data_IF_590412230203
#
_entry.id   IF_590412230203
#
_cell.length_a   1.000
_cell.length_b   1.000
_cell.length_c   1.000
_cell.angle_alpha   90.00
_cell.angle_beta   90.00
_cell.angle_gamma   90.00
#
_symmetry.space_group_name_H-M   'P 1'
#
loop_
_entity.id
_entity.type
_entity.pdbx_description
1 polymer ?
#
# COMPACT_ATOMS: atom_id res chain seq x y z
N UNK A 1 22.35 16.19 2.21
CA UNK A 1 21.85 15.18 3.18
C UNK A 1 20.42 15.70 3.83
N UNK A 2 19.46 14.69 3.72
CA UNK A 2 18.26 15.42 4.57
C UNK A 2 18.13 14.71 5.94
N UNK A 3 18.84 15.96 6.89
CA UNK A 3 19.23 15.43 8.08
C UNK A 3 18.36 15.23 8.70
N UNK A 4 16.42 15.49 8.54
CA UNK A 4 15.59 14.88 9.33
C UNK A 4 15.80 12.82 9.08
N UNK A 5 15.84 12.90 8.06
CA UNK A 5 16.54 11.45 7.85
C UNK A 5 17.44 10.60 8.35
N UNK A 6 18.22 10.86 9.03
CA UNK A 6 19.47 10.50 9.40
C UNK A 6 18.34 10.52 11.43
N UNK A 7 17.90 11.02 11.79
CA UNK A 7 17.00 11.28 12.87
C UNK A 7 15.79 10.00 12.73
N UNK A 8 14.89 10.27 11.30
CA UNK A 8 13.79 9.24 11.43
C UNK A 8 14.44 7.46 11.52
N UNK A 9 15.48 7.51 11.31
CA UNK A 9 16.33 6.25 11.56
C UNK A 9 16.50 5.96 12.65
N UNK A 10 17.32 6.48 13.23
CA UNK A 10 18.07 6.90 14.62
C UNK A 10 16.97 6.37 15.16
N UNK A 11 15.91 7.37 15.31
CA UNK A 11 14.13 7.16 15.92
C UNK A 11 13.62 5.44 16.12
N UNK A 12 13.74 4.76 14.62
CA UNK A 12 13.49 3.76 14.61
C UNK A 12 14.57 2.83 15.13
N UNK A 13 15.37 2.89 15.53
CA UNK A 13 16.20 2.08 16.41
C UNK A 13 16.26 2.56 18.11
N UNK A 14 15.44 3.45 18.10
CA UNK A 14 15.32 3.50 19.75
C UNK A 14 14.22 2.33 20.21
N UNK A 15 14.53 1.97 21.20
CA UNK A 15 14.19 0.37 22.19
C UNK A 15 12.67 1.35 22.61
N UNK A 16 11.47 0.21 22.28
CA UNK A 16 10.29 0.43 22.19
C UNK A 16 9.47 1.11 22.06
N UNK A 17 10.25 1.91 20.88
CA UNK A 17 9.70 2.99 19.71
C UNK A 17 9.68 1.91 18.60
N UNK A 18 8.29 1.90 18.60
CA UNK A 18 7.33 1.33 16.93
C UNK A 18 6.98 2.30 16.40
N UNK A 19 6.77 1.73 15.39
CA UNK A 19 5.85 2.35 14.08
C UNK A 19 5.08 3.61 14.40
N UNK A 20 3.99 3.25 15.20
CA UNK A 20 2.53 3.97 15.86
C UNK A 20 3.00 4.65 16.70
N UNK A 21 4.30 4.51 17.66
CA UNK A 21 5.07 5.31 19.10
C UNK A 21 5.73 6.48 18.11
N UNK A 22 6.99 6.20 16.94
CA UNK A 22 7.45 7.12 15.86
C UNK A 22 6.29 7.94 15.25
N UNK A 23 5.06 7.17 14.79
CA UNK A 23 4.23 8.67 14.54
C UNK A 23 3.64 9.51 15.05
N UNK A 24 3.02 9.05 16.13
CA UNK A 24 2.30 10.35 17.31
C UNK A 24 3.32 11.05 17.75
N UNK A 25 5.14 10.59 17.95
CA UNK A 25 5.67 11.70 18.05
C UNK A 25 5.78 12.61 17.01
N UNK A 26 6.41 11.78 15.41
CA UNK A 26 6.57 12.69 14.38
C UNK A 26 5.13 13.54 14.34
N UNK A 27 3.78 13.14 14.74
CA UNK A 27 2.63 13.81 14.22
C UNK A 27 2.63 15.20 15.27
N UNK A 28 3.40 14.71 16.77
CA UNK A 28 3.03 15.96 17.19
C UNK A 28 4.62 17.42 18.13
N UNK A 29 5.24 16.42 17.42
CA UNK A 29 6.54 17.67 17.40
C UNK A 29 6.74 18.15 15.58
N UNK A 30 6.17 17.01 14.81
CA UNK A 30 6.39 17.98 13.30
C UNK A 30 7.67 17.43 12.48
N UNK A 31 8.98 16.72 13.39
CA UNK A 31 9.70 16.35 12.44
C UNK A 31 10.67 15.51 13.38
N UNK A 32 11.59 14.61 12.96
CA UNK A 32 12.47 13.70 14.02
C UNK A 32 13.43 13.96 14.53
N UNK A 33 13.92 15.06 13.80
CA UNK A 33 14.88 16.06 14.71
C UNK A 33 14.76 16.81 15.46
N UNK A 34 13.36 17.53 15.62
CA UNK A 34 12.73 17.95 16.77
C UNK A 34 12.49 17.11 17.96
N UNK A 35 12.42 16.04 17.55
CA UNK A 35 11.93 14.64 18.33
C UNK A 35 12.97 14.92 19.41
N UNK A 36 14.29 14.48 19.12
CA UNK A 36 15.55 14.52 19.68
C UNK A 36 15.65 15.67 20.74
N UNK A 37 15.42 17.03 19.91
CA UNK A 37 15.54 18.24 20.60
C UNK A 37 14.77 19.12 21.83
N UNK A 38 13.82 17.52 21.96
CA UNK A 38 12.95 18.06 23.42
C UNK A 38 13.40 17.45 24.83
N UNK A 39 12.81 18.70 25.69
CA UNK A 39 13.02 18.55 27.03
C UNK A 39 12.19 17.10 27.68
N UNK A 40 12.91 16.61 28.90
CA UNK A 40 12.49 15.35 29.54
C UNK A 40 10.78 15.55 29.49
N UNK A 41 10.57 16.59 30.04
CA UNK A 41 8.93 17.08 30.54
C UNK A 41 8.05 17.07 29.32
N UNK A 42 8.15 17.42 28.02
CA UNK A 42 7.72 17.50 26.86
C UNK A 42 7.41 16.33 26.70
N UNK A 43 8.20 15.41 26.26
CA UNK A 43 8.33 13.81 25.67
C UNK A 43 7.37 13.19 26.69
N UNK A 44 7.43 13.36 28.26
CA UNK A 44 6.45 12.45 29.07
C UNK A 44 5.28 12.73 29.32
N UNK A 45 4.95 14.31 28.81
CA UNK A 45 3.55 14.62 28.52
C UNK A 45 2.75 13.78 28.03
N UNK A 46 2.92 13.34 26.50
CA UNK A 46 2.38 12.47 25.85
C UNK A 46 2.66 10.90 26.10
N UNK A 47 1.01 10.88 26.34
CA UNK A 47 0.22 9.32 26.04
C UNK A 47 1.05 8.54 25.51
N UNK A 48 1.70 7.49 26.44
CA UNK A 48 2.60 6.16 25.76
C UNK A 48 4.01 6.26 25.64
N UNK A 49 4.11 7.65 26.24
CA UNK A 49 6.00 7.93 26.06
C UNK A 49 6.09 7.45 27.74
N UNK A 50 6.60 6.36 28.10
CA UNK A 50 7.29 6.26 29.58
C UNK A 50 8.74 6.86 29.66
N UNK A 51 9.17 6.72 31.11
CA UNK A 51 10.20 7.20 31.08
C UNK A 51 11.40 6.46 30.46
N UNK A 52 11.56 4.52 30.14
CA UNK A 52 12.32 4.46 29.24
C UNK A 52 12.56 4.99 27.81
N UNK A 53 11.00 4.97 27.03
CA UNK A 53 11.48 5.66 25.76
C UNK A 53 12.53 7.68 26.17
N UNK A 54 12.23 8.03 27.10
CA UNK A 54 12.09 9.24 27.25
C UNK A 54 13.68 9.13 27.52
N UNK A 55 14.38 8.51 28.99
CA UNK A 55 15.70 8.05 28.49
C UNK A 55 16.89 7.67 27.13
N UNK A 56 16.34 7.07 26.44
CA UNK A 56 16.75 6.78 25.54
C UNK A 56 16.59 7.92 24.36
N UNK A 57 15.70 8.32 23.96
CA UNK A 57 15.93 9.74 23.26
C UNK A 57 17.15 10.59 23.72
N UNK A 58 16.94 11.09 25.00
CA UNK A 58 18.05 12.02 25.66
C UNK A 58 19.32 11.25 25.51
N UNK A 59 19.52 10.29 25.44
CA UNK A 59 20.76 9.21 25.36
C UNK A 59 21.26 8.84 23.97
N UNK A 60 20.69 9.51 22.64
CA UNK A 60 20.53 8.77 21.34
C UNK A 60 21.78 8.62 20.66
N UNK A 61 23.00 9.23 20.97
CA UNK A 61 24.45 9.18 20.60
C UNK A 61 24.88 7.90 19.82
N UNK A 62 24.49 6.53 20.11
CA UNK A 62 24.59 5.54 19.47
C UNK A 62 23.62 4.88 18.73
N UNK A 63 22.45 5.81 18.92
CA UNK A 63 21.24 4.99 17.62
C UNK A 63 21.80 6.18 16.65
N UNK A 64 21.86 7.68 16.85
CA UNK A 64 22.57 8.37 15.55
C UNK A 64 23.95 8.05 14.82
N UNK A 65 24.92 7.40 15.72
CA UNK A 65 26.21 6.60 14.87
C UNK A 65 25.52 5.49 14.13
N UNK A 66 24.60 4.71 14.69
CA UNK A 66 24.07 3.60 14.09
C UNK A 66 23.41 3.87 12.82
N UNK A 67 22.49 5.18 12.96
CA UNK A 67 21.82 5.60 11.70
C UNK A 67 22.43 6.21 10.69
N UNK A 68 23.65 6.72 10.88
CA UNK A 68 24.91 7.28 10.22
C UNK A 68 25.23 6.25 9.40
N UNK A 69 25.95 5.08 9.98
CA UNK A 69 26.69 3.91 9.45
C UNK A 69 25.16 3.14 8.55
N UNK A 70 23.94 3.14 8.84
CA UNK A 70 22.79 2.80 8.48
C UNK A 70 22.68 3.48 6.96
N UNK A 71 22.60 4.76 6.74
CA UNK A 71 22.69 5.79 5.60
C UNK A 71 23.73 5.35 5.02
N UNK A 72 25.16 5.27 5.38
CA UNK A 72 26.08 5.43 4.62
C UNK A 72 26.33 3.97 3.80
N UNK A 73 25.61 2.89 4.41
CA UNK A 73 25.46 1.26 3.78
C UNK A 73 24.32 1.74 2.72
N UNK A 74 23.24 2.47 2.80
CA UNK A 74 22.14 2.59 1.56
C UNK A 74 22.74 3.55 0.46
N UNK A 75 23.47 4.21 0.61
CA UNK A 75 24.36 5.12 -0.25
C UNK A 75 25.06 4.27 -1.30
N UNK A 76 26.34 3.40 -0.23
CA UNK A 76 27.18 2.54 -0.80
C UNK A 76 26.76 1.35 -2.00
N UNK A 77 25.23 0.81 -1.44
CA UNK A 77 24.51 -0.37 -2.37
C UNK A 77 23.44 -0.27 -2.94
N UNK A 78 23.15 1.41 -3.37
CA UNK A 78 22.10 2.36 -3.92
C UNK A 78 20.79 1.69 -3.86
N UNK A 79 20.72 1.59 -2.23
CA UNK A 79 19.17 1.48 -1.34
C UNK A 79 18.48 2.68 -1.27
N UNK A 80 17.50 3.09 -1.98
CA UNK A 80 16.47 4.00 -1.03
C UNK A 80 15.80 3.69 -0.14
N UNK A 81 16.01 5.01 0.78
CA UNK A 81 15.41 4.82 2.07
C UNK A 81 14.05 6.06 2.12
N UNK A 82 12.68 5.38 2.30
CA UNK A 82 11.61 6.16 1.51
C UNK A 82 10.30 5.96 3.36
N UNK A 83 10.95 7.44 3.15
CA UNK A 83 10.41 8.38 4.74
C UNK A 83 8.54 8.11 4.71
N UNK A 84 8.09 7.96 5.29
CA UNK A 84 6.44 8.22 5.62
C UNK A 84 5.85 9.47 5.02
N UNK A 85 6.67 10.53 5.44
CA UNK A 85 6.40 12.01 4.93
C UNK A 85 6.90 12.07 2.85
N UNK A 86 7.03 11.03 2.82
CA UNK A 86 7.67 11.35 1.22
C UNK A 86 6.92 11.12 0.49
N UNK A 87 6.61 11.76 -0.58
CA UNK A 87 5.55 11.76 -2.00
C UNK A 87 5.58 10.69 -2.73
N UNK A 88 6.93 9.77 -2.54
CA UNK A 88 7.29 8.50 -3.58
C UNK A 88 6.16 6.89 -2.33
N UNK A 89 5.71 7.38 -1.05
CA UNK A 89 5.41 6.50 0.06
C UNK A 89 4.33 5.59 -0.37
N UNK A 90 4.17 4.30 -0.67
CA UNK A 90 2.63 4.08 -1.44
C UNK A 90 1.62 4.31 -0.49
N UNK A 91 0.59 4.78 -1.34
CA UNK A 91 -0.98 5.58 -0.59
C UNK A 91 -1.41 4.47 0.05
N UNK A 92 -1.24 2.94 -0.49
CA UNK A 92 -2.27 2.05 0.50
C UNK A 92 -1.40 1.58 1.39
N UNK A 93 -0.15 1.26 1.65
CA UNK A 93 0.66 1.32 2.68
C UNK A 93 0.12 2.58 3.78
N UNK A 94 0.40 3.30 3.01
CA UNK A 94 -0.10 4.72 3.86
C UNK A 94 -1.17 4.97 5.08
N UNK A 95 -1.91 4.07 4.81
CA UNK A 95 -3.45 3.90 5.46
C UNK A 95 -3.23 3.16 6.35
N UNK A 96 -2.50 2.56 6.41
CA UNK A 96 -2.31 1.48 7.49
C UNK A 96 -1.89 1.60 8.71
N UNK A 97 -2.83 1.06 9.57
CA UNK A 97 -3.12 1.63 11.30
C UNK A 97 -0.75 1.10 11.67
N UNK A 98 -0.53 0.77 11.02
CA UNK A 98 0.44 0.24 11.89
C UNK A 98 1.61 0.26 10.15
N UNK A 99 2.08 0.94 9.28
CA UNK A 99 2.49 1.50 8.25
C UNK A 99 4.09 2.11 9.06
N UNK A 100 5.31 1.60 8.27
CA UNK A 100 6.17 1.90 8.91
C UNK A 100 6.83 3.33 8.42
N UNK A 101 7.41 3.96 9.61
CA UNK A 101 7.54 5.16 9.54
C UNK A 101 8.71 5.40 8.62
N UNK A 102 9.79 4.24 8.27
CA UNK A 102 10.15 4.02 6.59
C UNK A 102 10.41 3.04 6.37
N UNK A 103 11.17 2.60 5.25
CA UNK A 103 11.41 1.33 4.68
C UNK A 103 12.45 1.51 3.61
N UNK A 104 13.10 0.20 3.31
CA UNK A 104 13.93 0.58 2.68
C UNK A 104 14.08 -0.20 1.13
N UNK A 105 14.23 0.26 -0.05
CA UNK A 105 14.08 -0.23 -1.25
C UNK A 105 15.52 -0.94 -1.92
N UNK A 106 15.63 -1.76 -2.96
CA UNK A 106 16.52 -1.83 -3.98
C UNK A 106 15.71 -2.19 -5.06
N UNK A 107 16.14 -1.68 -6.51
CA UNK A 107 16.18 -2.27 -7.44
C UNK A 107 14.96 -1.09 -8.32
N UNK A 108 14.18 -1.13 -9.20
CA UNK A 108 13.53 -0.18 -10.25
C UNK A 108 11.55 -0.54 -9.83
N UNK A 109 11.30 -0.02 -8.22
CA UNK A 109 10.01 0.04 -7.96
C UNK A 109 9.13 1.01 -8.07
N UNK A 110 8.02 0.66 -8.82
CA UNK A 110 6.98 2.46 -9.04
C UNK A 110 5.78 1.28 -8.64
N UNK A 111 5.33 1.99 -7.50
CA UNK A 111 3.97 1.71 -6.82
C UNK A 111 2.68 2.62 -7.09
N UNK A 112 3.02 3.40 -7.63
CA UNK A 112 2.28 4.58 -8.00
C UNK A 112 1.33 4.40 -9.01
N UNK A 113 -0.36 4.52 -8.42
CA UNK A 113 -1.35 4.45 -9.40
C UNK A 113 -1.13 3.23 -10.09
N UNK A 114 -0.79 2.56 -9.43
CA UNK A 114 -0.72 0.60 -10.35
C UNK A 114 -1.92 -0.23 -9.45
N UNK A 115 -2.17 -1.07 -10.47
CA UNK A 115 -3.36 -2.33 -9.75
C UNK A 115 -2.07 -3.39 -8.56
N UNK A 116 -1.91 -3.70 -7.51
CA UNK A 116 -1.39 -4.29 -6.91
C UNK A 116 -2.16 -5.17 -6.10
N UNK A 117 -1.41 -6.49 -6.32
CA UNK A 117 -1.62 -7.56 -5.58
C UNK A 117 -0.85 -8.44 -4.76
N UNK A 118 -0.92 -8.85 -3.51
CA UNK A 118 -0.20 -9.56 -3.28
C UNK A 118 -0.55 -11.13 -3.14
N UNK A 119 -0.19 -12.04 -3.11
CA UNK A 119 -0.04 -13.58 -3.74
C UNK A 119 0.71 -14.04 -2.51
N UNK A 120 0.11 -15.15 -1.67
CA UNK A 120 1.05 -15.52 -0.85
C UNK A 120 0.54 -17.20 -0.22
N UNK A 121 1.19 -18.16 -0.11
CA UNK A 121 0.76 -18.91 0.35
C UNK A 121 1.89 -20.01 0.86
N UNK A 122 1.22 -21.68 1.02
CA UNK A 122 2.45 -22.43 1.88
C UNK A 122 4.23 -22.42 1.02
N UNK A 123 4.74 -22.73 2.20
CA UNK A 123 6.33 -23.08 1.52
C UNK A 123 6.14 -24.46 0.62
N UNK A 124 5.44 -25.12 1.06
CA UNK A 124 5.66 -26.53 0.48
C UNK A 124 4.52 -26.79 -0.74
N UNK A 125 4.38 -25.85 -1.66
CA UNK A 125 3.66 -25.87 -3.29
C UNK A 125 3.36 -26.67 -3.45
N UNK A 126 2.22 -27.35 -3.90
CA UNK A 126 1.93 -28.78 -4.96
C UNK A 126 1.75 -28.09 -6.36
N UNK A 127 2.00 -28.93 -7.17
CA UNK A 127 1.92 -28.85 -8.63
C UNK A 127 0.33 -27.84 -9.09
N UNK A 128 -0.59 -28.29 -8.18
CA UNK A 128 -1.59 -27.79 -8.69
C UNK A 128 -1.82 -26.21 -8.10
N UNK A 129 -0.84 -25.99 -7.26
CA UNK A 129 -0.71 -24.83 -6.27
C UNK A 129 -0.11 -23.46 -7.31
N UNK A 130 1.17 -24.40 -7.99
CA UNK A 130 2.30 -23.60 -8.97
C UNK A 130 1.30 -23.22 -10.42
N UNK A 131 0.72 -24.12 -10.89
CA UNK A 131 0.05 -24.20 -11.91
C UNK A 131 -0.73 -23.13 -11.80
N UNK A 132 -2.25 -23.12 -10.87
CA UNK A 132 -2.62 -22.33 -10.74
C UNK A 132 -2.35 -20.69 -10.50
N UNK A 133 -1.18 -20.99 -9.55
CA UNK A 133 -0.87 -19.36 -9.64
C UNK A 133 0.05 -18.42 -10.61
N UNK A 134 0.43 -19.42 -11.43
CA UNK A 134 1.26 -19.19 -12.62
C UNK A 134 -0.05 -18.98 -14.10
N UNK A 135 -0.69 -19.41 -13.71
CA UNK A 135 -2.19 -19.32 -14.82
C UNK A 135 -2.65 -18.00 -14.13
N UNK A 136 -3.08 -17.67 -12.97
CA UNK A 136 -3.32 -16.59 -12.50
C UNK A 136 -2.75 -15.24 -13.07
N UNK A 137 -1.42 -14.95 -12.42
CA UNK A 137 -0.48 -13.99 -13.18
C UNK A 137 -0.38 -13.66 -15.04
N UNK A 138 -0.76 -15.32 -15.57
CA UNK A 138 -0.55 -15.14 -17.12
C UNK A 138 -2.19 -14.37 -17.70
N UNK A 139 -3.25 -14.54 -17.03
CA UNK A 139 -4.45 -13.96 -17.02
C UNK A 139 -4.64 -12.20 -16.96
N UNK A 140 -3.71 -12.21 -15.70
CA UNK A 140 -3.68 -10.57 -14.99
C UNK A 140 -2.75 -9.94 -15.78
N UNK A 141 -1.78 -10.27 -16.38
CA UNK A 141 -0.77 -10.09 -17.08
C UNK A 141 -0.79 -8.75 -18.09
N UNK A 142 -1.72 -8.57 -18.79
CA UNK A 142 -2.57 -7.63 -20.00
C UNK A 142 -2.85 -6.19 -18.90
N UNK A 143 -3.33 -6.82 -17.79
CA UNK A 143 -3.54 -5.24 -16.99
C UNK A 143 -2.60 -4.60 -16.24
N UNK A 144 -1.29 -5.26 -16.30
CA UNK A 144 0.53 -4.44 -15.92
C UNK A 144 0.20 -5.03 -14.26
N UNK A 145 -0.82 -5.28 -13.79
CA UNK A 145 -0.38 -5.74 -12.38
C UNK A 145 1.00 -6.00 -11.54
N UNK A 146 1.35 -5.16 -10.73
CA UNK A 146 2.05 -5.51 -9.46
C UNK A 146 2.28 -6.37 -8.60
N UNK A 147 2.84 -7.09 -8.48
CA UNK A 147 2.88 -8.81 -7.62
C UNK A 147 3.76 -8.60 -6.94
N UNK A 148 3.12 -8.29 -5.51
CA UNK A 148 3.60 -8.09 -4.58
C UNK A 148 3.80 -9.42 -3.48
N UNK A 149 4.72 -10.11 -2.86
CA UNK A 149 5.34 -11.39 -2.12
C UNK A 149 5.89 -11.17 -1.30
N UNK A 150 6.46 -12.47 -0.05
CA UNK A 150 7.20 -12.73 0.95
C UNK A 150 8.90 -13.29 0.22
N UNK A 151 9.15 -13.98 -0.52
CA UNK A 151 10.05 -14.11 -1.53
C UNK A 151 10.45 -15.23 -0.52
N UNK A 152 9.97 -16.35 -0.02
CA UNK A 152 10.17 -17.32 0.49
C UNK A 152 9.61 -18.69 0.27
N UNK A 153 10.00 -20.06 0.06
CA UNK A 153 9.78 -21.11 -0.90
C UNK A 153 8.12 -21.07 -1.25
N UNK A 154 7.91 -22.06 -1.73
CA UNK A 154 6.80 -22.43 -2.67
C UNK A 154 6.19 -21.49 -3.56
N UNK A 155 5.32 -21.11 -2.46
CA UNK A 155 4.24 -20.07 -3.55
C UNK A 155 4.72 -18.79 -4.15
N UNK A 156 5.64 -18.22 -3.00
CA UNK A 156 6.18 -16.94 -2.84
C UNK A 156 6.36 -16.57 -3.90
N UNK A 157 8.21 -17.50 -4.25
CA UNK A 157 9.00 -17.63 -5.47
C UNK A 157 8.39 -18.39 -6.76
N UNK A 158 7.20 -18.75 -6.56
CA UNK A 158 5.96 -19.10 -7.85
C UNK A 158 5.60 -17.83 -8.46
N UNK A 159 5.13 -16.93 -7.82
CA UNK A 159 4.72 -15.51 -7.66
C UNK A 159 5.25 -14.84 -8.74
N UNK A 160 6.53 -14.69 -7.65
CA UNK A 160 8.21 -13.55 -8.64
C UNK A 160 8.26 -14.36 -9.56
N UNK A 161 8.73 -15.76 -10.26
CA UNK A 161 8.57 -16.35 -11.52
C UNK A 161 7.88 -16.37 -12.78
N UNK A 162 6.60 -16.30 -12.25
CA UNK A 162 5.60 -15.84 -12.92
C UNK A 162 5.64 -14.60 -13.66
N UNK A 163 5.46 -13.96 -12.50
CA UNK A 163 5.95 -12.15 -12.83
C UNK A 163 6.46 -11.87 -13.93
N UNK A 164 7.44 -12.62 -13.33
CA UNK A 164 9.16 -11.74 -14.31
C UNK A 164 8.82 -12.63 -15.90
N UNK A 165 8.36 -13.67 -15.80
CA UNK A 165 8.00 -14.77 -17.15
C UNK A 165 7.06 -13.74 -18.17
N UNK A 166 5.90 -13.05 -17.38
CA UNK A 166 5.19 -12.08 -18.23
C UNK A 166 5.40 -10.43 -18.12
N UNK A 167 6.40 -10.29 -17.88
CA UNK A 167 7.25 -8.96 -17.64
C UNK A 167 6.31 -7.57 -16.77
N UNK A 168 5.92 -8.66 -15.62
CA UNK A 168 5.23 -7.76 -15.02
C UNK A 168 6.10 -7.26 -14.01
N UNK A 169 5.61 -5.92 -12.93
CA UNK A 169 7.04 -6.08 -12.02
C UNK A 169 6.24 -6.74 -10.57
N UNK A 170 7.49 -7.25 -10.29
CA UNK A 170 6.76 -7.99 -8.88
C UNK A 170 8.55 -7.23 -7.73
N UNK A 171 7.73 -7.28 -6.74
CA UNK A 171 8.29 -6.38 -5.43
C UNK A 171 8.34 -7.53 -4.27
N UNK A 172 9.61 -7.76 -4.06
CA UNK A 172 9.55 -9.08 -2.72
C UNK A 172 9.65 -8.03 -1.30
N UNK A 173 9.08 -8.57 -0.55
CA UNK A 173 8.92 -7.83 0.97
C UNK A 173 10.06 -8.71 2.05
N UNK A 174 10.95 -8.15 2.61
CA UNK A 174 12.00 -9.12 3.05
C UNK A 174 11.78 -8.79 4.63
N UNK A 175 11.98 -9.61 5.11
CA UNK A 175 11.91 -9.89 6.91
C UNK A 175 13.40 -9.91 7.47
N UNK A 176 14.06 -9.05 6.70
CA UNK A 176 15.21 -8.69 6.99
C UNK A 176 16.47 -7.89 6.47
N UNK A 177 17.62 -7.16 6.98
CA UNK A 177 18.27 -6.38 5.96
C UNK A 177 18.62 -5.96 4.36
N UNK A 178 18.65 -5.82 3.81
CA UNK A 178 19.09 -5.95 2.27
C UNK A 178 20.37 -6.17 1.70
N UNK A 179 21.57 -6.30 3.31
CA UNK A 179 22.93 -6.69 3.41
C UNK A 179 23.08 -8.43 2.71
N UNK A 180 22.11 -8.72 2.80
CA UNK A 180 21.55 -10.30 2.64
C UNK A 180 20.39 -11.05 1.72
N UNK A 181 20.48 -12.59 1.24
CA UNK A 181 19.45 -12.23 0.48
C UNK A 181 19.16 -13.89 1.38
N UNK A 182 17.25 -14.04 1.63
CA UNK A 182 17.36 -15.02 2.67
C UNK A 182 15.83 -15.55 1.98
N UNK A 183 15.64 -16.76 1.41
CA UNK A 183 16.74 -18.07 1.12
C UNK A 183 17.62 -18.15 0.13
N UNK A 184 19.17 -18.37 0.63
CA UNK A 184 20.08 -18.25 -0.08
C UNK A 184 19.77 -18.57 -1.78
N UNK A 185 19.21 -19.88 -1.62
CA UNK A 185 18.80 -20.80 -3.15
C UNK A 185 17.94 -19.64 -3.97
N UNK A 186 17.26 -18.55 -4.07
CA UNK A 186 16.70 -17.33 -4.32
C UNK A 186 17.88 -16.06 -4.90
N UNK A 187 19.07 -16.35 -4.28
CA UNK A 187 20.02 -15.19 -4.96
C UNK A 187 20.23 -15.21 -7.05
N UNK A 188 19.89 -15.87 -7.49
CA UNK A 188 19.88 -16.46 -8.82
C UNK A 188 18.57 -15.18 -9.24
N UNK A 189 17.35 -14.75 -8.76
CA UNK A 189 16.36 -14.29 -8.70
C UNK A 189 16.58 -12.87 -8.53
N UNK A 190 17.56 -11.87 -7.95
CA UNK A 190 17.75 -10.85 -7.48
C UNK A 190 18.06 -10.14 -8.65
N UNK A 191 18.83 -10.55 -10.12
CA UNK A 191 19.07 -9.25 -11.21
C UNK A 191 17.86 -9.20 -11.33
N UNK A 192 17.35 -10.59 -11.83
CA UNK A 192 16.09 -10.45 -12.94
C UNK A 192 14.71 -9.40 -12.33
N UNK A 193 14.83 -9.70 -10.70
CA UNK A 193 13.67 -8.88 -9.92
C UNK A 193 14.30 -7.23 -9.76
N UNK A 194 15.71 -6.80 -9.98
CA UNK A 194 16.00 -5.29 -9.43
C UNK A 194 15.51 -4.89 -11.24
N UNK A 195 15.84 -5.31 -12.02
CA UNK A 195 15.34 -4.75 -13.31
C UNK A 195 13.85 -4.46 -13.44
N UNK A 196 13.11 -4.94 -13.05
CA UNK A 196 11.28 -4.58 -13.06
C UNK A 196 10.48 -5.04 -11.94
N UNK A 197 11.09 -4.16 -10.65
CA UNK A 197 10.71 -3.99 -9.39
C UNK A 197 12.27 -4.46 -8.41
N UNK A 198 11.41 -5.28 -7.31
CA UNK A 198 12.90 -4.84 -6.37
C UNK A 198 12.32 -6.22 -5.09
N UNK A 199 13.21 -5.35 -4.25
CA UNK A 199 13.34 -5.99 -2.83
C UNK A 199 13.01 -4.82 -1.97
N UNK A 200 11.83 -4.69 -1.28
CA UNK A 200 11.36 -3.73 -0.02
C UNK A 200 11.55 -4.33 1.45
N UNK A 201 12.00 -3.46 2.06
CA UNK A 201 11.75 -3.73 3.79
C UNK A 201 11.92 -3.22 4.76
N UNK A 202 11.61 -2.97 6.04
CA UNK A 202 11.97 -1.93 7.16
C UNK A 202 12.74 -2.64 8.03
N UNK A 203 13.44 -3.48 8.16
CA UNK A 203 14.95 -3.62 8.84
C UNK A 203 16.17 -3.14 8.29
N UNK A 204 16.54 -2.63 8.91
CA UNK A 204 17.83 -2.18 9.14
C UNK A 204 18.81 -2.66 8.40
N UNK A 205 19.64 -2.71 7.73
CA UNK A 205 20.56 -4.14 7.79
C UNK A 205 21.73 -4.39 8.60
N UNK A 206 21.92 -3.87 9.82
CA UNK A 206 22.56 -4.38 10.85
C UNK A 206 21.09 -4.87 11.91
N UNK A 207 19.92 -4.96 11.30
CA UNK A 207 18.52 -5.60 12.30
C UNK A 207 19.21 -7.25 12.19
N UNK A 208 19.43 -8.03 13.40
CA UNK A 208 18.84 -9.49 14.06
C UNK A 208 18.30 -10.04 12.84
N UNK A 209 18.62 -11.53 12.56
CA UNK A 209 17.70 -12.33 11.64
C UNK A 209 16.81 -12.72 12.44
N UNK A 210 15.84 -12.81 12.72
CA UNK A 210 15.07 -13.23 13.72
C UNK A 210 13.53 -13.88 13.35
N UNK A 211 13.06 -14.98 13.49
CA UNK A 211 11.82 -15.44 12.82
C UNK A 211 10.65 -15.17 13.16
N UNK A 212 10.59 -14.16 14.14
CA UNK A 212 9.18 -12.92 14.36
C UNK A 212 9.29 -11.87 13.23
N UNK A 213 10.47 -11.69 13.00
CA UNK A 213 10.28 -10.58 11.68
C UNK A 213 9.25 -11.03 10.04
N UNK A 214 9.26 -12.38 10.13
CA UNK A 214 8.19 -12.94 9.23
C UNK A 214 7.21 -12.48 9.07
N UNK A 215 6.59 -12.21 10.12
CA UNK A 215 4.97 -12.28 11.01
C UNK A 215 5.27 -10.70 10.51
N UNK A 216 5.96 -10.25 11.52
CA UNK A 216 5.88 -9.02 11.27
C UNK A 216 5.48 -7.94 9.98
N UNK A 217 6.76 -8.65 9.00
CA UNK A 217 6.79 -8.42 7.41
C UNK A 217 5.53 -8.19 6.92
N UNK A 218 4.88 -9.35 6.94
CA UNK A 218 3.80 -9.48 6.17
C UNK A 218 2.62 -8.50 6.83
N UNK A 219 2.68 -7.45 7.32
CA UNK A 219 1.75 -6.32 7.14
C UNK A 219 2.39 -5.31 6.04
N UNK A 220 3.44 -5.47 5.44
CA UNK A 220 3.82 -4.48 4.26
C UNK A 220 3.55 -5.08 3.11
N UNK A 221 3.17 -6.42 3.26
CA UNK A 221 2.78 -7.23 2.10
C UNK A 221 1.07 -7.30 1.86
N UNK A 222 0.66 -7.23 2.84
CA UNK A 222 -0.91 -7.07 3.11
C UNK A 222 -0.92 -5.48 2.71
N UNK A 223 -0.29 -4.78 3.20
CA UNK A 223 -0.53 -3.02 3.05
C UNK A 223 -0.19 -2.39 1.91
N UNK A 224 0.40 -3.21 1.18
CA UNK A 224 0.34 -2.37 -0.53
C UNK A 224 -0.30 -2.91 -1.43
N UNK A 225 -0.98 -3.89 -0.89
CA UNK A 225 -1.91 -4.25 -2.14
C UNK A 225 -3.42 -3.79 -1.84
N UNK A 226 -3.89 -4.06 -2.95
CA UNK A 226 -5.65 -4.34 -3.13
C UNK A 226 -6.34 -5.14 -2.55
N UNK A 227 -5.81 -6.33 -2.73
CA UNK A 227 -6.45 -7.66 -2.55
C UNK A 227 -5.24 -8.45 -1.86
N UNK A 228 -5.63 -9.55 -1.29
CA UNK A 228 -4.21 -10.76 -1.00
C UNK A 228 -5.17 -11.92 -1.19
N UNK A 229 -4.18 -12.62 -2.19
CA UNK A 229 -4.40 -13.80 -2.97
C UNK A 229 -3.80 -15.15 -2.04
N UNK A 230 -4.52 -15.64 -1.56
CA UNK A 230 -4.26 -17.01 -0.67
C UNK A 230 -4.12 -18.41 -1.65
N UNK A 231 -3.12 -18.96 -2.37
CA UNK A 231 -3.16 -19.78 -2.96
C UNK A 231 -3.52 -21.46 -2.80
N UNK A 232 -2.71 -21.73 -1.34
CA UNK A 232 -2.39 -23.26 -0.69
C UNK A 232 -1.89 -22.64 0.64
N UNK A 233 -2.51 -23.05 1.37
CA UNK A 233 -2.72 -22.95 2.56
C UNK A 233 -2.61 -23.82 3.59
N UNK A 234 -1.73 -23.96 4.34
CA UNK A 234 -2.42 -25.67 6.03
C UNK A 234 -2.95 -24.80 7.18
N UNK A 235 -3.53 -26.13 7.65
CA UNK A 235 -4.51 -25.49 8.74
C UNK A 235 -3.80 -24.16 9.64
N UNK A 236 -2.74 -24.32 9.85
CA UNK A 236 -2.08 -23.13 10.68
C UNK A 236 -0.39 -22.16 9.86
N UNK A 237 -1.00 -22.10 8.62
CA UNK A 237 0.24 -21.51 7.37
C UNK A 237 0.50 -20.13 7.78
N UNK A 238 1.66 -19.72 7.98
CA UNK A 238 2.01 -18.23 7.85
C UNK A 238 1.11 -16.96 7.34
N UNK A 239 0.73 -17.54 5.76
CA UNK A 239 -0.19 -16.82 5.30
C UNK A 239 -1.56 -16.71 5.50
N UNK A 240 -2.16 -17.63 6.22
CA UNK A 240 -3.48 -16.90 7.18
C UNK A 240 -3.02 -15.94 7.87
N UNK A 241 -2.49 -15.52 8.57
CA UNK A 241 -1.88 -14.72 8.83
C UNK A 241 -1.51 -13.02 8.36
N UNK A 242 -0.94 -13.47 7.40
CA UNK A 242 -1.10 -12.25 5.82
C UNK A 242 -2.65 -11.63 5.63
N UNK A 243 -3.88 -12.91 5.49
CA UNK A 243 -5.01 -12.26 5.09
C UNK A 243 -5.67 -12.17 6.55
N UNK A 244 -5.62 -12.14 7.74
CA UNK A 244 -5.97 -11.42 8.95
C UNK A 244 -5.31 -9.80 8.84
N UNK A 245 -4.77 -10.02 9.02
CA UNK A 245 -3.78 -8.08 8.55
C UNK A 245 -4.24 -7.86 7.42
N UNK A 246 -4.41 -8.06 6.28
CA UNK A 246 -5.23 -7.98 5.14
C UNK A 246 -6.31 -7.19 5.09
N UNK A 247 -7.50 -8.23 6.13
CA UNK A 247 -8.33 -8.10 6.23
C UNK A 247 -9.20 -6.52 7.51
N UNK A 248 -7.89 -6.81 8.56
CA UNK A 248 -7.56 -5.57 9.17
C UNK A 248 -7.27 -4.58 8.79
N UNK A 249 -7.09 -4.50 7.33
CA UNK A 249 -6.15 -2.78 6.63
C UNK A 249 -7.64 -2.67 5.39
N UNK A 250 -9.03 -3.69 5.61
CA UNK A 250 -10.04 -3.58 4.66
C UNK A 250 -9.80 -3.89 3.09
N UNK A 251 -8.68 -4.70 2.67
CA UNK A 251 -8.48 -5.38 1.81
C UNK A 251 -9.13 -7.03 1.44
N UNK A 252 -9.83 -6.65 -0.05
CA UNK A 252 -10.23 -7.85 -0.10
C UNK A 252 -9.01 -8.88 -0.11
N UNK A 253 -9.09 -10.17 0.01
CA UNK A 253 -9.26 -11.67 0.86
C UNK A 253 -9.70 -12.36 -0.13
N UNK A 254 -9.01 -13.29 -0.95
CA UNK A 254 -9.48 -14.40 -1.88
C UNK A 254 -8.44 -15.32 -1.57
N UNK A 255 -9.18 -16.68 -1.65
CA UNK A 255 -8.71 -17.93 -1.26
C UNK A 255 -9.26 -19.07 -2.86
N UNK A 256 -8.16 -19.59 -2.75
CA UNK A 256 -7.77 -20.66 -3.90
C UNK A 256 -8.19 -22.56 -3.39
N UNK A 257 -9.77 -22.80 -3.74
CA UNK A 257 -10.41 -23.84 -3.23
C UNK A 257 -9.83 -24.08 -3.74
N UNK A 258 -9.34 -26.06 -3.07
CA UNK A 258 -8.78 -27.10 -2.96
C UNK A 258 -9.63 -28.41 -2.30
N UNK A 259 -9.02 -29.48 -2.29
CA UNK A 259 -9.78 -31.06 -2.17
C UNK A 259 -9.94 -30.66 -0.57
N UNK A 260 -10.84 -31.45 -0.01
CA UNK A 260 -11.05 -31.49 1.64
C UNK A 260 -10.11 -32.16 1.99
N UNK A 261 -9.54 -33.45 1.29
CA UNK A 261 -8.40 -34.37 1.65
C UNK A 261 -7.14 -33.84 2.06
N UNK A 262 -7.12 -32.72 0.82
CA UNK A 262 -5.35 -31.89 0.95
C UNK A 262 -4.74 -31.19 1.79
N UNK A 263 -3.80 -31.50 2.86
CA UNK A 263 -3.26 -30.79 3.75
C UNK A 263 -2.80 -29.14 3.39
N UNK A 264 -2.55 -29.10 2.27
CA UNK A 264 -1.98 -27.47 1.86
C UNK A 264 -3.40 -26.88 1.06
N UNK A 265 -4.69 -27.44 0.79
CA UNK A 265 -5.99 -26.54 1.05
C UNK A 265 -6.96 -26.43 2.17
N UNK A 266 -6.42 -26.94 3.67
CA UNK A 266 -7.67 -26.89 4.82
C UNK A 266 -7.35 -25.37 5.16
N UNK A 267 -6.54 -24.68 4.58
CA UNK A 267 -6.88 -22.84 5.10
C UNK A 267 -7.45 -22.34 3.86
N UNK A 268 -7.30 -22.46 2.94
CA UNK A 268 -7.56 -21.48 2.00
C UNK A 268 -9.32 -21.92 2.15
N UNK A 269 -9.94 -23.12 2.08
CA UNK A 269 -11.13 -24.16 2.03
C UNK A 269 -11.61 -23.47 3.21
N UNK A 270 -10.94 -23.62 4.90
CA UNK A 270 -11.76 -22.65 5.71
C UNK A 270 -11.50 -21.42 5.65
N UNK A 271 -10.82 -20.35 5.35
CA UNK A 271 -10.83 -18.54 4.89
C UNK A 271 -12.42 -19.21 4.24
N UNK A 272 -12.36 -19.97 3.52
CA UNK A 272 -13.83 -19.46 2.23
C UNK A 272 -15.08 -19.98 2.84
N UNK A 273 -15.13 -20.93 3.95
CA UNK A 273 -16.43 -21.17 4.98
C UNK A 273 -16.34 -20.52 6.03
N UNK A 274 -15.39 -19.91 6.08
CA UNK A 274 -15.96 -19.05 7.09
C UNK A 274 -16.30 -17.66 6.90
N UNK A 275 -16.69 -17.66 5.14
CA UNK A 275 -16.72 -16.13 4.62
C UNK A 275 -15.64 -14.79 5.57
N UNK A 276 -14.27 -15.43 5.06
CA UNK A 276 -12.87 -14.76 5.77
C UNK A 276 -12.27 -14.06 4.12
N UNK A 277 -12.59 -14.97 3.21
CA UNK A 277 -12.50 -14.33 1.97
C UNK A 277 -13.41 -14.75 0.64
N UNK A 278 -13.54 -14.24 -0.32
CA UNK A 278 -13.72 -14.61 -1.81
C UNK A 278 -13.10 -15.74 -2.32
N UNK A 279 -14.32 -16.47 -3.23
CA UNK A 279 -13.69 -17.68 -4.28
C UNK A 279 -12.91 -17.39 -4.92
N UNK A 280 -11.80 -17.59 -5.26
CA UNK A 280 -10.63 -17.56 -6.53
C UNK A 280 -10.76 -18.97 -7.68
N UNK A 281 -11.13 -18.78 -8.83
CA UNK A 281 -11.22 -19.45 -9.65
C UNK A 281 -10.66 -19.05 -10.84
N UNK A 282 -10.64 -17.88 -11.24
CA UNK A 282 -9.67 -17.63 -12.27
C UNK A 282 -9.42 -15.88 -11.59
N UNK A 283 -9.15 -15.08 -13.13
CA UNK A 283 -8.75 -13.33 -12.71
C UNK A 283 -9.63 -12.70 -12.86
N UNK A 284 -11.16 -13.80 -13.60
CA UNK A 284 -12.38 -12.72 -13.48
C UNK A 284 -12.78 -12.70 -12.35
N UNK A 285 -12.73 -13.47 -11.24
CA UNK A 285 -13.04 -13.03 -9.75
C UNK A 285 -12.44 -11.90 -9.16
N UNK A 286 -10.99 -11.71 -9.34
CA UNK A 286 -10.50 -11.01 -9.15
C UNK A 286 -10.98 -9.17 -9.82
N UNK A 287 -11.06 -9.46 -10.86
CA UNK A 287 -11.02 -8.49 -11.90
C UNK A 287 -12.52 -7.69 -11.37
N UNK A 288 -13.48 -8.43 -11.65
CA UNK A 288 -14.71 -8.30 -11.32
C UNK A 288 -14.72 -7.48 -9.65
N UNK A 289 -14.38 -8.01 -8.48
CA UNK A 289 -14.51 -7.68 -7.62
C UNK A 289 -13.88 -6.15 -7.08
N UNK A 290 -12.26 -6.33 -7.73
CA UNK A 290 -11.65 -4.90 -7.56
C UNK A 290 -12.13 -3.73 -8.66
N UNK A 291 -13.22 -3.87 -9.44
CA UNK A 291 -13.73 -3.14 -10.58
C UNK A 291 -12.19 -2.83 -11.59
N UNK A 292 -11.73 -4.00 -11.99
CA UNK A 292 -10.40 -3.60 -12.62
C UNK A 292 -10.94 -4.04 -14.32
N UNK A 293 -12.00 -3.81 -14.65
CA UNK A 293 -12.24 -3.93 -15.89
C UNK A 293 -11.47 -3.02 -16.96
N UNK A 294 -11.14 -3.50 -17.71
CA UNK A 294 -10.38 -2.72 -18.84
C UNK A 294 -11.66 -1.95 -19.64
N UNK A 295 -12.93 -1.41 -18.73
CA UNK A 295 -13.64 -0.03 -19.54
C UNK A 295 -11.90 1.04 -20.02
N UNK A 296 -11.87 0.57 -21.53
CA UNK A 296 -11.36 1.61 -22.27
C UNK A 296 -11.62 2.96 -21.48
N UNK A 297 -10.30 3.96 -20.53
CA UNK A 297 -10.98 5.08 -20.52
C UNK A 297 -12.66 5.65 -21.11
N UNK A 298 -13.38 5.78 -20.68
CA UNK A 298 -14.76 6.12 -21.14
C UNK A 298 -13.87 7.32 -21.78
N UNK A 299 -13.42 7.78 -23.09
CA UNK A 299 -12.80 8.91 -23.64
C UNK A 299 -14.25 9.87 -23.32
N UNK A 300 -14.81 10.22 -22.15
CA UNK A 300 -14.93 11.54 -22.22
C UNK A 300 -14.72 12.37 -23.25
N UNK A 301 -15.14 12.01 -24.33
CA UNK A 301 -15.05 12.84 -25.97
C UNK A 301 -16.02 14.26 -25.06
N UNK A 302 -14.32 14.91 -24.53
CA UNK A 302 -14.75 16.29 -24.23
C UNK A 302 -15.36 16.75 -25.94
N UNK A 303 -16.72 17.02 -25.66
CA UNK A 303 -17.59 17.60 -27.18
C UNK A 303 -16.61 18.92 -26.63
N UNK A 304 -15.42 18.60 -27.69
CA UNK A 304 -14.80 20.06 -27.81
C UNK A 304 -15.22 21.81 -27.80
N UNK A 305 -17.15 21.50 -27.93
CA UNK A 305 -18.50 22.36 -27.53
C UNK A 305 -18.78 21.95 -26.65
N UNK A 306 -19.58 21.69 -25.47
CA UNK A 306 -20.51 20.90 -24.63
C UNK A 306 -21.55 21.60 -25.05
N UNK A 307 -22.81 20.98 -25.17
CA UNK A 307 -24.08 21.18 -25.80
C UNK A 307 -24.81 20.90 -24.24
N UNK A 308 -24.87 22.37 -23.81
CA UNK A 308 -26.04 22.64 -22.81
C UNK A 308 -27.09 22.51 -23.23
N UNK A 309 -28.20 21.64 -22.51
CA UNK A 309 -29.44 22.10 -22.52
C UNK A 309 -29.98 23.46 -22.34
N UNK A 310 -31.22 23.84 -22.61
CA UNK A 310 -31.89 25.04 -22.52
C UNK A 310 -31.71 25.47 -20.84
N UNK A 311 -31.66 24.25 -20.14
CA UNK A 311 -31.82 24.50 -18.55
C UNK A 311 -30.37 24.45 -17.92
N UNK A 312 -29.64 24.14 -18.17
CA UNK A 312 -28.65 24.12 -17.97
C UNK A 312 -27.54 25.09 -18.31
N UNK A 313 -27.56 26.17 -19.29
CA UNK A 313 -27.31 27.59 -19.77
C UNK A 313 -27.12 28.46 -18.43
N UNK A 314 -28.13 28.83 -18.38
CA UNK A 314 -28.40 29.97 -17.34
C UNK A 314 -26.86 29.24 -15.87
N UNK A 315 -26.87 28.02 -15.59
CA UNK A 315 -26.06 27.78 -14.57
C UNK A 315 -25.01 28.11 -14.70
N UNK A 316 -24.72 27.78 -15.99
CA UNK A 316 -23.17 27.63 -16.59
C UNK A 316 -22.78 29.09 -16.80
N UNK A 317 -23.49 29.97 -17.53
CA UNK A 317 -23.24 30.84 -17.39
C UNK A 317 -23.15 32.06 -16.16
N UNK A 318 -23.73 32.02 -14.80
CA UNK A 318 -23.55 32.10 -13.56
C UNK A 318 -22.55 31.80 -12.83
N UNK A 319 -21.74 30.34 -13.16
CA UNK A 319 -20.54 29.91 -12.56
C UNK A 319 -19.10 30.33 -13.77
N UNK A 320 -19.77 30.96 -15.16
CA UNK A 320 -18.43 31.60 -15.72
C UNK A 320 -18.06 32.90 -15.01
N UNK A 321 -19.16 33.48 -14.73
CA UNK A 321 -19.29 34.73 -13.97
C UNK A 321 -18.65 34.96 -12.56
N UNK A 322 -19.33 34.22 -11.88
CA UNK A 322 -18.99 34.10 -10.56
C UNK A 322 -17.76 32.86 -9.96
N UNK A 323 -17.51 32.10 -10.65
CA UNK A 323 -16.55 31.51 -10.65
C UNK A 323 -17.19 30.23 -9.77
N UNK A 324 -16.58 30.25 -7.85
CA UNK A 324 -17.13 28.92 -7.49
C UNK A 324 -17.96 29.71 -6.60
N UNK A 325 -19.55 29.33 -6.71
CA UNK A 325 -20.74 29.91 -6.31
C UNK A 325 -21.30 28.82 -5.26
N UNK A 326 -22.18 29.43 -4.40
CA UNK A 326 -23.31 28.04 -3.42
C UNK A 326 -24.45 27.88 -3.63
N UNK A 327 -25.22 27.02 -3.36
CA UNK A 327 -26.27 26.65 -4.30
C UNK A 327 -27.01 27.46 -3.86
N UNK A 328 -27.53 27.97 -3.20
CA UNK A 328 -28.45 29.35 -2.50
C UNK A 328 -28.08 30.81 -3.43
N UNK A 329 -26.86 31.19 -3.71
CA UNK A 329 -26.44 31.87 -4.71
C UNK A 329 -26.79 31.83 -6.17
N UNK A 330 -26.56 30.60 -6.31
CA UNK A 330 -27.12 30.26 -7.56
C UNK A 330 -28.31 29.90 -7.92
N UNK A 331 -29.16 29.47 -6.99
CA UNK A 331 -30.57 29.82 -6.90
C UNK A 331 -31.15 30.89 -7.41
N UNK A 332 -30.77 31.89 -6.23
CA UNK A 332 -30.86 33.41 -6.46
C UNK A 332 -30.77 33.58 -7.89
N UNK A 333 -29.37 33.80 -8.32
CA UNK A 333 -28.83 34.34 -9.51
C UNK A 333 -29.85 33.69 -10.57
N UNK A 334 -29.64 32.18 -10.79
CA UNK A 334 -30.54 31.95 -12.07
C UNK A 334 -32.00 31.35 -11.66
N UNK A 335 -32.79 31.93 -10.77
CA UNK A 335 -33.77 32.40 -10.79
C UNK A 335 -34.97 30.59 -10.40
N UNK A 336 -34.12 29.72 -10.47
CA UNK A 336 -34.43 28.91 -10.01
C UNK A 336 -34.26 28.12 -8.78
N UNK A 337 -35.69 27.58 -8.39
CA UNK A 337 -35.94 26.40 -6.81
C UNK A 337 -34.71 26.12 -6.50
N UNK A 338 -34.25 26.28 -5.19
CA UNK A 338 -32.91 25.04 -4.37
C UNK A 338 -33.63 23.77 -5.31
N UNK A 339 -34.44 23.07 -4.98
CA UNK A 339 -35.03 21.61 -5.08
C UNK A 339 -34.34 21.24 -6.90
N UNK A 340 -35.08 22.18 -7.68
CA UNK A 340 -35.05 22.07 -9.38
C UNK A 340 -33.04 22.47 -9.71
N UNK A 341 -32.95 23.13 -8.67
CA UNK A 341 -31.12 22.94 -9.16
C UNK A 341 -30.57 22.08 -8.43
N UNK A 342 -30.50 21.81 -7.46
CA UNK A 342 -29.94 20.96 -6.65
C UNK A 342 -29.80 19.52 -7.65
N UNK A 343 -31.36 19.08 -8.49
CA UNK A 343 -31.26 17.77 -9.42
C UNK A 343 -30.44 18.20 -10.41
N UNK A 344 -31.07 19.65 -10.67
CA UNK A 344 -29.59 20.00 -12.32
C UNK A 344 -28.53 19.70 -12.08
N UNK A 345 -27.66 20.41 -11.06
CA UNK A 345 -26.09 20.56 -10.56
C UNK A 345 -25.84 18.78 -10.56
N UNK A 346 -26.84 17.80 -9.99
CA UNK A 346 -26.33 16.66 -9.86
C UNK A 346 -26.11 15.82 -10.86
N UNK A 347 -27.59 16.34 -12.01
CA UNK A 347 -27.28 15.82 -13.43
C UNK A 347 -25.67 16.47 -14.73
N UNK A 348 -25.50 18.23 -14.07
CA UNK A 348 -24.73 18.51 -14.80
C UNK A 348 -22.69 18.02 -13.95
N UNK A 349 -22.89 17.64 -12.90
CA UNK A 349 -22.10 16.64 -12.51
C UNK A 349 -22.13 15.29 -12.71
N UNK A 350 -22.57 14.62 -12.93
CA UNK A 350 -22.61 13.34 -13.72
C UNK A 350 -22.14 13.55 -15.62
N UNK A 351 -22.82 14.55 -15.93
CA UNK A 351 -22.12 14.64 -17.17
C UNK A 351 -20.53 15.39 -17.43
N UNK A 352 -19.86 15.51 -15.57
CA UNK A 352 -18.49 16.31 -15.94
C UNK A 352 -18.57 18.02 -16.05
N UNK A 353 -19.45 18.64 -16.02
CA UNK A 353 -19.81 20.03 -16.24
C UNK A 353 -19.46 21.13 -14.89
N UNK A 354 -19.73 20.37 -13.98
CA UNK A 354 -19.99 21.11 -12.54
C UNK A 354 -19.01 19.77 -11.61
N UNK A 355 -18.47 20.82 -10.76
CA UNK A 355 -18.04 19.91 -9.65
C UNK A 355 -18.58 20.32 -7.93
N UNK A 356 -18.72 19.44 -6.89
CA UNK A 356 -19.14 20.16 -5.99
C UNK A 356 -17.67 20.45 -4.82
N UNK A 357 -18.27 21.56 -3.97
CA UNK A 357 -16.88 21.41 -3.50
C UNK A 357 -18.01 21.83 -1.79
N UNK A 358 -16.40 21.83 -0.89
CA UNK A 358 -17.16 21.77 0.59
C UNK A 358 -17.72 22.97 1.02
N UNK A 359 -18.82 22.97 1.66
CA UNK A 359 -19.86 24.25 1.88
C UNK A 359 -20.54 24.06 0.61
N UNK A 360 -21.46 23.25 0.30
CA UNK A 360 -22.24 23.04 -0.68
C UNK A 360 -22.55 24.31 -1.88
N UNK A 361 -21.03 24.27 -2.46
CA UNK A 361 -20.34 24.76 -3.81
C UNK A 361 -20.01 24.58 -4.68
N UNK A 362 -20.22 25.13 -5.63
CA UNK A 362 -20.24 24.28 -6.79
C UNK A 362 -19.39 25.28 -8.16
N UNK A 363 -18.34 24.74 -8.67
CA UNK A 363 -17.63 25.60 -9.79
C UNK A 363 -17.47 24.65 -11.11
N UNK A 364 -17.14 24.98 -12.12
CA UNK A 364 -17.01 24.62 -13.57
C UNK A 364 -15.60 23.66 -13.88
N UNK A 365 -15.49 22.70 -13.99
CA UNK A 365 -14.63 21.76 -13.95
C UNK A 365 -14.31 22.03 -16.07
#
# INVERSE_FOLDING_TARGET
>A
MNDDLLYLIALKKIPLVGDITARKLLTHFGSAQRIFAQSREKLEKLIGIGSKITHNLLHSATYLHEAEAELSFAEQHHIQVIAYTDPQYPTLLKQCPDSPILFYQKGNIQLSNKRIISIVGTRNSTPYGNAFCEKLIEELAPLGVVVVSGFAYGIDITAHKAAMKHHLQTVACLAHGLNFIYPPAHSKYVEAMTENGGFITDFGYLSAFDRKNFLSRNRIIAGLSQATVVIESGKKGGSLVTTDIASSYGREVFAVPGRVTDPYSIGCNELLRSGKANILLSAQDLINTLGWHNTPPKEVQQELFPTYTPEEVPVIEQLKKGGKMTLDSLSLACQIPVYQLSNLLFQMELKGYVQPLPGKMFEII
#
